data_IF_738846623910
#
_entry.id   IF_738846623910
#
_cell.length_a   1.000
_cell.length_b   1.000
_cell.length_c   1.000
_cell.angle_alpha   90.00
_cell.angle_beta   90.00
_cell.angle_gamma   90.00
#
_symmetry.space_group_name_H-M   'P 1'
#
loop_
_entity.id
_entity.type
_entity.pdbx_description
1 polymer ?
#
# COMPACT_ATOMS: atom_id res chain seq x y z
N UNK A 1 33.59 16.16 -30.42
CA UNK A 1 32.20 16.56 -30.84
C UNK A 1 31.22 16.62 -28.84
N UNK A 2 30.69 17.96 -28.68
CA UNK A 2 30.13 18.37 -27.64
C UNK A 2 28.35 17.52 -28.11
N UNK A 3 28.23 16.92 -27.06
CA UNK A 3 26.59 16.35 -26.70
C UNK A 3 26.14 17.66 -26.67
N UNK A 4 25.31 18.25 -27.29
CA UNK A 4 24.61 19.37 -26.81
C UNK A 4 23.72 18.92 -25.76
N UNK A 5 23.99 20.15 -24.84
CA UNK A 5 23.35 20.07 -23.81
C UNK A 5 20.86 20.36 -23.89
N UNK A 6 20.65 19.40 -23.38
CA UNK A 6 19.50 19.50 -23.92
C UNK A 6 19.13 20.09 -22.81
N UNK A 7 18.04 20.82 -23.34
CA UNK A 7 17.58 21.83 -22.36
C UNK A 7 16.77 21.55 -21.15
N UNK A 8 16.67 21.94 -19.92
CA UNK A 8 15.77 20.81 -18.69
C UNK A 8 14.15 20.86 -19.08
N UNK A 9 13.46 19.91 -19.03
CA UNK A 9 11.87 20.36 -19.83
C UNK A 9 11.26 20.53 -18.15
N UNK A 10 10.27 21.50 -18.14
CA UNK A 10 9.18 21.63 -17.66
C UNK A 10 8.30 21.06 -17.27
N UNK A 11 7.86 20.71 -15.83
CA UNK A 11 6.09 20.56 -15.36
C UNK A 11 5.33 20.62 -16.66
N UNK A 12 5.33 22.05 -16.72
CA UNK A 12 4.04 22.56 -17.96
C UNK A 12 4.30 22.08 -19.46
N UNK A 13 5.84 21.56 -20.09
CA UNK A 13 6.31 21.03 -20.81
C UNK A 13 5.81 19.30 -21.13
N UNK A 14 6.20 18.96 -19.90
CA UNK A 14 6.31 17.30 -19.74
C UNK A 14 4.96 16.67 -18.96
N UNK A 15 4.24 17.40 -18.52
CA UNK A 15 2.80 16.88 -18.14
C UNK A 15 1.37 16.71 -18.72
N UNK A 16 1.51 17.57 -19.70
CA UNK A 16 0.46 17.18 -20.66
C UNK A 16 0.67 15.99 -22.01
N UNK A 17 2.18 15.84 -21.86
CA UNK A 17 2.30 14.54 -22.95
C UNK A 17 2.34 13.12 -21.72
N UNK A 18 2.67 13.26 -20.65
CA UNK A 18 2.39 12.26 -19.46
C UNK A 18 1.31 11.88 -19.65
N UNK A 19 0.43 13.01 -19.53
CA UNK A 19 -1.11 12.49 -19.26
C UNK A 19 -1.43 11.90 -20.46
N UNK A 20 -1.85 12.65 -21.68
CA UNK A 20 -2.37 12.04 -22.96
C UNK A 20 -1.82 10.70 -23.33
N UNK A 21 -0.40 10.69 -23.56
CA UNK A 21 0.51 9.54 -23.95
C UNK A 21 0.28 8.54 -23.74
N UNK A 22 0.58 8.93 -21.80
CA UNK A 22 0.97 7.67 -21.29
C UNK A 22 -0.36 7.07 -20.02
N UNK A 23 -0.93 8.33 -19.67
CA UNK A 23 -1.78 7.78 -18.49
C UNK A 23 -3.51 7.98 -18.75
N UNK A 24 -3.59 8.62 -19.59
CA UNK A 24 -5.19 8.40 -20.14
C UNK A 24 -4.94 7.23 -21.23
N UNK A 25 -4.11 7.02 -21.97
CA UNK A 25 -4.40 5.81 -23.00
C UNK A 25 -3.99 4.18 -22.09
N UNK A 26 -3.46 4.44 -20.43
CA UNK A 26 -3.59 3.51 -19.71
C UNK A 26 -5.11 3.36 -19.52
N UNK A 27 -6.11 4.36 -19.15
CA UNK A 27 -7.13 4.67 -18.61
C UNK A 27 -8.42 3.95 -19.90
N UNK A 28 -7.97 4.09 -20.83
CA UNK A 28 -8.29 3.83 -22.31
C UNK A 28 -8.07 2.51 -22.63
N UNK A 29 -7.08 1.97 -22.77
CA UNK A 29 -6.43 1.32 -23.55
C UNK A 29 -7.03 -0.53 -23.13
N UNK A 30 -8.09 -0.42 -21.99
CA UNK A 30 -8.79 -1.18 -21.32
C UNK A 30 -10.02 -1.54 -22.07
N UNK A 31 -10.54 -1.19 -23.89
CA UNK A 31 -10.73 -1.43 -24.63
C UNK A 31 -10.53 -2.12 -25.81
N UNK A 32 -8.90 -2.78 -25.19
CA UNK A 32 -8.46 -3.98 -26.39
C UNK A 32 -7.04 -4.03 -27.68
N UNK A 33 -6.24 -3.08 -27.08
CA UNK A 33 -5.09 -2.68 -28.17
C UNK A 33 -3.92 -3.06 -27.73
N UNK A 34 -3.29 -3.54 -28.38
CA UNK A 34 -1.91 -4.22 -28.05
C UNK A 34 -0.91 -3.27 -27.17
N UNK A 35 -0.20 -3.64 -26.37
CA UNK A 35 1.50 -3.64 -25.28
C UNK A 35 2.23 -2.60 -26.44
N UNK A 36 2.34 -1.35 -26.16
CA UNK A 36 3.69 -0.53 -26.95
C UNK A 36 3.88 -0.10 -25.90
N UNK A 37 5.25 0.05 -26.70
CA UNK A 37 6.53 0.99 -25.67
C UNK A 37 6.17 2.28 -25.31
N UNK A 38 5.66 2.60 -24.10
CA UNK A 38 6.04 4.36 -23.72
C UNK A 38 7.32 4.78 -23.54
N UNK A 39 7.52 5.61 -24.21
CA UNK A 39 8.59 6.80 -24.03
C UNK A 39 8.47 7.70 -22.74
N UNK A 40 7.74 7.53 -21.64
CA UNK A 40 7.35 8.24 -20.58
C UNK A 40 8.75 8.39 -19.58
N UNK A 41 9.48 7.22 -19.61
CA UNK A 41 10.55 7.48 -18.10
C UNK A 41 11.85 8.17 -18.56
N UNK A 42 11.90 8.35 -19.75
CA UNK A 42 12.94 9.36 -20.03
C UNK A 42 12.61 10.99 -20.07
N UNK A 43 11.13 11.14 -20.67
CA UNK A 43 10.14 12.56 -19.87
C UNK A 43 10.24 12.52 -18.76
N UNK A 44 9.74 11.88 -17.56
CA UNK A 44 10.22 11.97 -16.39
C UNK A 44 11.86 12.40 -15.55
N UNK A 45 12.27 11.10 -15.91
CA UNK A 45 13.93 11.60 -16.00
C UNK A 45 14.24 12.73 -16.27
N UNK A 46 14.32 13.86 -17.43
CA UNK A 46 14.38 15.04 -17.72
C UNK A 46 13.74 16.06 -17.41
N UNK A 47 13.22 16.09 -16.46
CA UNK A 47 12.47 16.71 -15.62
C UNK A 47 12.83 16.59 -13.91
N UNK A 48 13.49 15.60 -14.16
CA UNK A 48 13.76 15.22 -12.56
C UNK A 48 15.45 15.29 -12.28
N UNK A 49 16.06 14.89 -13.40
CA UNK A 49 17.45 15.22 -13.08
C UNK A 49 18.26 16.59 -13.30
N UNK A 50 17.44 17.46 -13.54
CA UNK A 50 18.08 18.66 -13.24
C UNK A 50 18.35 19.47 -12.28
N UNK A 51 17.06 18.95 -11.03
CA UNK A 51 16.73 19.37 -9.89
C UNK A 51 16.41 18.11 -9.18
N UNK A 52 16.75 17.34 -8.66
CA UNK A 52 16.07 16.40 -7.99
C UNK A 52 14.96 16.73 -7.38
N UNK A 53 15.14 17.44 -6.62
CA UNK A 53 14.06 18.39 -5.24
C UNK A 53 13.70 20.04 -5.40
N UNK A 54 13.50 19.87 -6.78
CA UNK A 54 13.22 21.33 -7.04
C UNK A 54 11.39 21.26 -7.05
N UNK A 55 10.81 22.63 -7.34
CA UNK A 55 9.41 22.35 -7.28
C UNK A 55 8.92 21.95 -8.83
N UNK A 56 9.68 21.67 -9.80
CA UNK A 56 9.27 20.72 -10.76
C UNK A 56 8.44 19.53 -10.72
N UNK A 57 9.92 18.89 -9.84
CA UNK A 57 9.19 17.51 -9.47
C UNK A 57 8.67 17.21 -8.03
N UNK A 58 8.15 18.53 -7.47
CA UNK A 58 6.79 18.89 -6.76
C UNK A 58 6.22 18.68 -7.40
N UNK A 59 5.48 19.70 -8.50
CA UNK A 59 4.83 19.12 -9.43
C UNK A 59 4.04 18.04 -9.76
N UNK A 60 5.41 17.49 -10.31
CA UNK A 60 4.82 16.12 -10.71
C UNK A 60 4.63 15.16 -9.63
N UNK A 61 4.91 15.37 -8.37
CA UNK A 61 4.69 14.50 -7.75
C UNK A 61 2.91 14.45 -7.43
N UNK A 62 2.43 16.25 -6.70
CA UNK A 62 1.42 16.64 -6.61
C UNK A 62 0.43 15.96 -7.82
N UNK A 63 0.37 16.19 -8.60
CA UNK A 63 -0.60 16.58 -10.35
C UNK A 63 -0.32 14.11 -10.38
N UNK A 64 0.38 13.53 -10.07
CA UNK A 64 0.63 12.55 -10.10
C UNK A 64 -0.69 11.76 -9.27
N UNK A 65 -0.26 12.13 -7.70
CA UNK A 65 -1.04 11.86 -6.93
C UNK A 65 -2.19 12.32 -7.24
N UNK A 66 -2.71 13.51 -7.52
CA UNK A 66 -4.04 13.80 -8.20
C UNK A 66 -4.55 13.36 -9.23
N UNK A 67 -3.49 12.06 -10.00
CA UNK A 67 -4.47 11.64 -11.17
C UNK A 67 -5.50 10.24 -10.49
N UNK A 68 -4.46 9.80 -9.44
CA UNK A 68 -5.26 8.43 -8.82
C UNK A 68 -6.42 9.14 -8.31
N UNK A 69 -6.39 10.52 -7.57
CA UNK A 69 -7.76 10.50 -6.71
C UNK A 69 -8.59 11.26 -7.78
N UNK A 70 -8.53 11.70 -9.05
CA UNK A 70 -9.40 11.97 -9.82
C UNK A 70 -10.01 10.94 -10.48
N UNK A 71 -9.06 9.79 -10.84
CA UNK A 71 -9.56 8.41 -11.42
C UNK A 71 -10.69 7.94 -10.61
N UNK A 72 -10.60 7.59 -9.06
CA UNK A 72 -11.29 7.36 -8.01
C UNK A 72 -12.56 8.24 -7.98
N UNK A 73 -12.71 9.18 -8.24
CA UNK A 73 -13.37 10.07 -7.37
C UNK A 73 -14.15 10.19 -9.06
N UNK A 74 -13.81 10.89 -9.85
CA UNK A 74 -14.70 10.46 -11.62
C UNK A 74 -14.67 9.22 -12.16
N UNK A 75 -14.10 8.22 -11.90
CA UNK A 75 -14.32 6.59 -12.54
C UNK A 75 -14.63 5.33 -11.81
N UNK A 76 -14.19 5.61 -10.81
CA UNK A 76 -14.47 4.22 -9.68
C UNK A 76 -15.49 4.94 -8.91
N UNK A 77 -15.75 5.88 -7.83
CA UNK A 77 -16.97 5.84 -6.79
C UNK A 77 -18.28 5.84 -7.82
N UNK A 78 -18.37 6.55 -8.93
CA UNK A 78 -19.60 6.86 -9.74
C UNK A 78 -20.11 5.32 -10.48
N UNK A 79 -19.06 4.50 -10.49
CA UNK A 79 -19.29 3.03 -11.10
C UNK A 79 -20.08 1.93 -10.25
N UNK A 80 -19.35 2.31 -9.19
CA UNK A 80 -20.33 1.35 -7.88
C UNK A 80 -21.23 2.17 -7.24
N UNK A 81 -21.84 3.10 -7.35
CA UNK A 81 -22.78 3.91 -6.79
C UNK A 81 -23.96 3.16 -7.39
N UNK A 82 -24.97 2.54 -6.27
CA UNK A 82 -26.63 1.90 -6.93
C UNK A 82 -26.14 0.50 -7.55
N UNK A 83 -24.66 -0.01 -7.44
CA UNK A 83 -24.90 -1.58 -7.50
C UNK A 83 -24.87 -2.39 -6.08
N UNK A 84 -25.25 -3.78 -6.05
CA UNK A 84 -25.54 -4.40 -4.90
C UNK A 84 -25.03 -6.19 -5.23
N UNK A 85 -24.44 -6.92 -3.99
CA UNK A 85 -24.16 -8.11 -3.95
C UNK A 85 -23.26 -8.57 -5.25
N UNK A 86 -23.45 -9.37 -5.53
CA UNK A 86 -22.55 -10.07 -7.22
C UNK A 86 -22.30 -8.68 -8.03
N UNK A 87 -23.01 -7.80 -8.30
CA UNK A 87 -22.67 -6.68 -9.16
C UNK A 87 -21.62 -5.79 -9.21
N UNK A 88 -22.23 -5.62 -7.61
CA UNK A 88 -20.94 -4.50 -6.98
C UNK A 88 -19.57 -5.07 -7.35
N UNK A 89 -19.86 -6.55 -6.79
CA UNK A 89 -18.38 -7.40 -6.48
C UNK A 89 -17.77 -7.48 -8.07
N UNK A 90 -18.90 -7.33 -8.64
CA UNK A 90 -17.70 -6.98 -10.60
C UNK A 90 -17.27 -6.71 -11.08
N UNK A 91 -18.20 -5.22 -10.60
CA UNK A 91 -17.59 -4.22 -11.23
C UNK A 91 -15.83 -3.70 -10.27
N UNK A 92 -16.37 -4.11 -8.53
CA UNK A 92 -15.07 -3.42 -7.95
C UNK A 92 -13.97 -4.69 -8.84
N UNK A 93 -14.39 -5.63 -9.05
CA UNK A 93 -13.06 -6.59 -10.01
C UNK A 93 -12.65 -5.78 -11.18
N UNK A 94 -13.46 -5.42 -11.92
CA UNK A 94 -13.17 -4.76 -12.99
C UNK A 94 -12.47 -3.17 -12.51
N UNK A 95 -12.96 -2.89 -11.62
CA UNK A 95 -12.10 -1.61 -11.31
C UNK A 95 -10.56 -1.69 -10.60
N UNK A 96 -10.78 -2.67 -10.18
CA UNK A 96 -9.62 -3.40 -9.22
C UNK A 96 -8.61 -3.43 -10.55
N UNK A 97 -8.64 -4.36 -11.94
CA UNK A 97 -8.23 -4.38 -12.93
C UNK A 97 -7.10 -3.77 -13.90
N UNK A 98 -8.04 -2.07 -13.41
CA UNK A 98 -8.03 -1.60 -13.89
C UNK A 98 -6.59 -0.07 -13.19
N UNK A 99 -6.87 -0.15 -11.95
CA UNK A 99 -6.31 0.52 -10.92
C UNK A 99 -4.71 -0.76 -10.80
N UNK A 100 -4.55 -1.77 -10.88
CA UNK A 100 -3.51 -2.86 -11.04
C UNK A 100 -2.49 -2.24 -12.36
N UNK A 101 -3.09 -1.95 -13.23
CA UNK A 101 -3.20 -1.53 -14.45
C UNK A 101 -2.40 -0.51 -14.21
N UNK A 102 -2.81 0.80 -14.05
CA UNK A 102 -2.72 1.86 -13.68
C UNK A 102 -1.28 2.13 -12.99
N UNK A 103 -1.56 1.21 -11.61
CA UNK A 103 -0.31 1.77 -10.56
C UNK A 103 0.65 0.54 -11.11
N UNK A 104 1.20 -0.33 -11.88
CA UNK A 104 1.89 -0.86 -12.51
C UNK A 104 2.85 0.26 -13.80
N UNK A 105 2.66 0.84 -14.55
CA UNK A 105 2.62 1.62 -15.36
C UNK A 105 3.32 2.84 -14.71
N UNK A 106 2.56 3.53 -13.80
CA UNK A 106 2.68 4.65 -13.26
C UNK A 106 3.98 4.75 -12.07
N UNK A 107 3.83 3.50 -11.67
CA UNK A 107 5.47 2.80 -10.86
C UNK A 107 6.39 2.73 -11.73
N UNK A 108 6.77 2.95 -13.12
CA UNK A 108 7.75 2.29 -13.74
C UNK A 108 7.56 4.04 -14.22
N UNK A 109 6.66 4.68 -14.73
CA UNK A 109 7.15 6.19 -15.44
C UNK A 109 7.89 7.08 -14.33
N UNK A 110 7.45 6.74 -12.52
CA UNK A 110 7.21 7.86 -11.70
C UNK A 110 8.59 7.21 -10.86
N UNK A 111 9.57 5.70 -11.50
CA UNK A 111 10.60 4.95 -10.60
C UNK A 111 11.54 5.93 -9.94
N UNK A 112 11.76 6.88 -10.96
CA UNK A 112 12.96 8.15 -10.62
C UNK A 112 12.42 8.96 -9.39
N UNK A 113 10.90 8.97 -9.43
CA UNK A 113 10.50 9.77 -8.34
C UNK A 113 10.42 9.12 -6.94
N UNK A 114 10.17 8.02 -7.19
CA UNK A 114 9.99 6.95 -6.08
C UNK A 114 11.65 6.55 -5.83
N UNK A 115 12.40 6.86 -6.36
CA UNK A 115 13.81 6.05 -6.13
C UNK A 115 14.57 7.31 -5.34
N UNK A 116 14.17 8.73 -5.62
CA UNK A 116 15.14 9.65 -4.91
C UNK A 116 14.57 10.92 -4.52
N UNK A 117 13.25 11.23 -4.89
CA UNK A 117 12.46 11.94 -4.71
C UNK A 117 11.79 11.82 -2.93
N UNK A 118 10.93 10.61 -3.21
CA UNK A 118 9.89 9.93 -2.04
C UNK A 118 11.17 9.87 -0.78
N UNK A 119 11.74 9.36 -0.81
CA UNK A 119 13.18 8.70 -0.36
C UNK A 119 14.11 10.11 0.74
N UNK A 120 14.38 11.07 -0.32
CA UNK A 120 15.00 11.99 0.73
C UNK A 120 14.02 13.45 1.46
N UNK A 121 12.31 12.92 0.91
CA UNK A 121 11.55 14.08 1.56
C UNK A 121 10.58 13.03 3.02
N UNK A 122 11.24 11.76 2.69
CA UNK A 122 10.39 11.12 3.62
C UNK A 122 9.11 11.11 3.63
N UNK A 123 8.46 10.88 2.11
CA UNK A 123 7.23 11.11 1.74
C UNK A 123 6.88 9.71 1.83
N UNK A 124 5.43 8.98 1.85
CA UNK A 124 5.31 7.80 1.36
C UNK A 124 5.22 7.73 -0.17
N UNK A 125 5.97 6.53 -0.76
CA UNK A 125 5.82 6.41 -1.74
C UNK A 125 4.39 6.47 -2.62
N UNK A 126 4.22 6.66 -4.25
CA UNK A 126 3.69 6.63 -5.62
C UNK A 126 2.29 5.62 -4.55
N UNK A 127 3.00 4.07 -4.86
CA UNK A 127 2.63 3.04 -4.24
C UNK A 127 1.74 3.33 -2.70
N UNK A 128 2.60 3.30 -1.32
CA UNK A 128 2.13 3.39 -0.37
C UNK A 128 0.72 4.45 -0.35
N UNK A 129 0.69 5.48 -0.69
CA UNK A 129 -0.44 6.42 -1.09
C UNK A 129 -1.90 5.84 -1.84
N UNK A 130 -1.43 5.07 -2.91
CA UNK A 130 -2.67 3.90 -3.35
C UNK A 130 -3.15 3.17 -2.63
N UNK A 131 -2.69 2.14 -1.77
CA UNK A 131 -2.04 1.12 -0.73
C UNK A 131 -3.15 1.68 0.52
N UNK A 132 -3.74 2.49 1.22
CA UNK A 132 -4.10 3.00 2.44
C UNK A 132 -5.19 2.73 2.20
N UNK A 133 -6.05 2.90 1.28
CA UNK A 133 -7.57 1.98 1.24
C UNK A 133 -7.36 0.55 1.77
N UNK A 134 -6.32 0.00 1.36
CA UNK A 134 -6.26 -1.88 0.82
C UNK A 134 -5.53 -1.70 2.50
N UNK A 135 -4.87 -1.05 3.55
CA UNK A 135 -4.76 -1.23 4.90
C UNK A 135 -5.70 -0.86 5.69
N UNK A 136 -6.55 -0.06 4.94
CA UNK A 136 -8.09 0.28 5.77
C UNK A 136 -8.59 -1.19 5.67
N UNK A 137 -9.06 -1.94 4.81
CA UNK A 137 -9.42 -2.94 4.67
C UNK A 137 -9.26 -4.34 6.06
N UNK A 138 -7.68 -4.41 5.94
CA UNK A 138 -6.96 -5.02 7.16
C UNK A 138 -7.88 -4.89 7.99
N UNK A 139 -7.82 -3.87 8.35
CA UNK A 139 -7.51 -3.07 9.90
C UNK A 139 -9.33 -3.60 10.20
N UNK A 140 -10.25 -3.19 8.93
CA UNK A 140 -11.56 -3.42 9.47
C UNK A 140 -11.41 -5.33 9.57
N UNK A 141 -11.01 -6.13 8.92
CA UNK A 141 -10.98 -7.57 9.15
C UNK A 141 -10.67 -7.66 10.48
N UNK A 142 -9.91 -6.99 10.86
CA UNK A 142 -8.31 -7.09 12.45
C UNK A 142 -10.38 -6.72 13.59
N UNK A 143 -10.44 -5.76 12.67
CA UNK A 143 -12.31 -5.32 14.00
C UNK A 143 -13.12 -6.85 13.47
N UNK A 144 -13.43 -7.41 12.96
CA UNK A 144 -14.46 -8.48 12.90
C UNK A 144 -15.10 -8.18 12.03
N UNK A 145 -14.90 -7.08 10.48
CA UNK A 145 -15.71 -7.09 9.68
C UNK A 145 -15.49 -8.30 8.83
N UNK A 146 -16.49 -8.93 7.84
CA UNK A 146 -16.14 -9.45 6.61
C UNK A 146 -15.56 -8.95 5.69
N UNK A 147 -14.23 -9.01 5.04
CA UNK A 147 -13.67 -8.20 4.24
C UNK A 147 -13.92 -9.35 2.78
N UNK A 148 -14.01 -8.79 1.67
CA UNK A 148 -13.76 -9.83 0.40
C UNK A 148 -11.96 -10.29 0.53
N UNK A 149 -11.48 -11.31 1.02
CA UNK A 149 -9.86 -11.50 0.78
C UNK A 149 -9.44 -12.04 -0.52
N UNK A 150 -10.55 -12.06 -1.89
CA UNK A 150 -9.75 -11.94 -2.81
C UNK A 150 -9.27 -10.65 -3.37
N UNK A 151 -10.14 -9.77 -3.45
CA UNK A 151 -9.33 -8.46 -3.46
C UNK A 151 -8.29 -8.50 -2.94
N UNK A 152 -8.09 -8.79 -1.88
CA UNK A 152 -6.73 -8.41 -1.16
C UNK A 152 -5.86 -9.08 -1.90
N UNK A 153 -5.66 -10.45 -1.66
CA UNK A 153 -5.19 -11.19 -2.55
C UNK A 153 -4.43 -10.55 -4.32
N UNK A 154 -5.74 -10.08 -5.17
CA UNK A 154 -5.04 -9.81 -6.20
C UNK A 154 -4.69 -8.33 -5.54
N UNK A 155 -4.74 -7.75 -5.11
CA UNK A 155 -3.81 -6.70 -5.03
C UNK A 155 -1.98 -6.77 -4.38
N UNK A 156 -2.11 -8.01 -3.81
CA UNK A 156 -0.83 -8.80 -3.50
C UNK A 156 0.14 -9.02 -4.23
N UNK A 157 -1.05 -9.79 -5.33
CA UNK A 157 -0.16 -10.12 -6.57
C UNK A 157 0.27 -9.38 -7.54
N UNK A 158 -0.35 -7.95 -7.44
CA UNK A 158 0.48 -6.97 -8.44
C UNK A 158 1.72 -6.62 -7.88
N UNK A 159 2.04 -6.50 -6.68
CA UNK A 159 3.70 -6.15 -6.46
C UNK A 159 4.90 -7.49 -6.59
N UNK A 160 3.53 -8.85 -7.19
CA UNK A 160 4.51 -10.02 -7.35
C UNK A 160 4.54 -9.62 -9.21
N UNK A 161 4.41 -9.58 -9.92
CA UNK A 161 4.04 -9.14 -11.30
C UNK A 161 4.66 -7.92 -11.39
N UNK A 162 4.40 -7.03 -10.99
CA UNK A 162 5.50 -5.64 -11.17
C UNK A 162 7.01 -5.98 -10.89
N UNK A 163 7.02 -6.95 -10.45
CA UNK A 163 8.89 -7.30 -9.82
C UNK A 163 8.99 -8.35 -11.65
N UNK A 164 8.06 -8.57 -11.99
CA UNK A 164 8.54 -9.89 -13.45
C UNK A 164 8.91 -11.02 -12.82
N UNK A 165 8.28 -11.44 -11.49
CA UNK A 165 8.84 -12.57 -10.98
C UNK A 165 10.00 -12.39 -9.58
N UNK A 166 9.99 -11.40 -9.50
CA UNK A 166 11.00 -10.62 -8.42
C UNK A 166 10.46 -10.57 -7.64
N UNK A 167 10.78 -10.49 -6.22
CA UNK A 167 10.39 -10.24 -4.71
C UNK A 167 10.49 -8.72 -4.82
N UNK A 168 11.16 -7.92 -5.39
CA UNK A 168 11.83 -6.44 -5.32
C UNK A 168 10.98 -5.76 -4.56
N UNK A 169 9.62 -5.12 -5.52
CA UNK A 169 8.18 -4.21 -5.13
C UNK A 169 7.70 -4.76 -4.45
N UNK A 170 7.45 -6.15 -3.74
CA UNK A 170 6.61 -6.64 -2.74
C UNK A 170 7.26 -6.77 -1.44
N UNK A 171 8.61 -6.57 -1.94
CA UNK A 171 9.35 -6.68 -0.25
C UNK A 171 9.36 -5.02 0.00
N UNK A 172 10.02 -4.16 -1.30
CA UNK A 172 10.30 -2.76 -0.49
C UNK A 172 9.03 -2.14 -0.72
N UNK A 173 7.85 -2.12 -1.33
CA UNK A 173 6.58 -1.37 -1.45
C UNK A 173 5.30 -1.81 -0.61
N UNK A 174 5.76 -3.31 -0.64
CA UNK A 174 4.56 -3.98 0.37
C UNK A 174 4.70 -4.49 2.03
N UNK A 175 5.71 -5.26 1.72
CA UNK A 175 5.73 -5.88 3.26
C UNK A 175 6.10 -4.84 4.14
N UNK A 176 7.11 -3.61 3.90
CA UNK A 176 7.16 -3.00 4.70
C UNK A 176 6.37 -1.72 5.18
N UNK A 177 5.31 -1.25 4.42
CA UNK A 177 4.11 -0.59 4.85
C UNK A 177 3.31 -1.91 5.49
N UNK A 178 3.08 -3.08 4.95
CA UNK A 178 2.47 -3.64 5.55
C UNK A 178 2.62 -3.77 7.27
N UNK A 179 4.10 -4.02 7.27
CA UNK A 179 4.26 -3.96 8.89
C UNK A 179 4.37 -3.21 9.58
N UNK A 180 4.35 -2.28 9.29
CA UNK A 180 4.55 -0.82 9.52
C UNK A 180 2.82 -0.15 10.23
N UNK A 181 1.77 -0.75 9.39
CA UNK A 181 0.68 -0.71 9.83
C UNK A 181 0.03 -1.45 10.61
N UNK A 182 0.75 -3.06 10.69
CA UNK A 182 0.37 -3.54 11.50
C UNK A 182 0.78 -3.54 13.06
N UNK A 183 2.14 -3.21 13.06
CA UNK A 183 3.07 -2.88 14.44
C UNK A 183 1.91 -1.39 14.94
N UNK A 184 1.46 -0.53 14.18
CA UNK A 184 0.69 0.84 14.39
C UNK A 184 -0.57 0.34 14.99
N UNK A 185 -1.14 -0.92 14.44
CA UNK A 185 -2.51 -1.65 15.02
C UNK A 185 -2.62 -2.20 16.15
N UNK A 186 -1.64 -2.74 16.48
CA UNK A 186 -1.41 -3.84 17.48
C UNK A 186 -0.63 -2.95 18.95
N UNK A 187 0.00 -2.31 18.46
CA UNK A 187 0.50 -1.51 19.70
C UNK A 187 -0.40 -0.07 20.33
N UNK A 188 -1.44 0.30 19.25
CA UNK A 188 -3.03 0.79 20.09
C UNK A 188 -3.17 -0.66 20.95
N UNK A 189 -4.18 -1.72 20.01
CA UNK A 189 -4.75 -2.72 21.04
C UNK A 189 -3.92 -2.86 22.27
N UNK A 190 -2.46 -3.22 22.27
CA UNK A 190 -2.11 -3.81 23.35
C UNK A 190 -2.17 -2.19 24.07
N UNK A 191 -1.94 -1.22 23.99
CA UNK A 191 -1.63 0.45 25.37
C UNK A 191 -3.09 0.15 25.79
N UNK A 192 -4.05 -0.56 25.10
CA UNK A 192 -5.89 -0.20 25.57
C UNK A 192 -5.55 -1.37 26.26
N UNK A 193 -5.57 -2.44 25.76
CA UNK A 193 -6.21 -4.04 26.51
C UNK A 193 -5.11 -3.95 27.78
N UNK A 194 -3.51 -3.73 27.92
CA UNK A 194 -2.92 -3.49 28.90
C UNK A 194 -3.24 -2.43 30.21
N UNK A 195 -4.06 -1.33 29.56
CA UNK A 195 -4.82 -0.30 30.83
C UNK A 195 -5.76 -0.83 31.29
N UNK A 196 -6.69 -1.38 30.99
CA UNK A 196 -7.64 -1.46 30.80
C UNK A 196 -8.52 -2.89 31.34
N UNK A 197 -7.64 -4.29 31.09
CA UNK A 197 -8.10 -5.33 31.23
C UNK A 197 -7.57 -6.22 31.99
N UNK A 198 -8.39 -7.41 32.77
CA UNK A 198 -7.11 -8.32 33.49
C UNK A 198 -6.32 -8.33 33.16
N UNK A 199 -5.27 -9.19 33.45
CA UNK A 199 -4.26 -10.69 32.95
C UNK A 199 -4.96 -11.30 32.13
N UNK A 200 -5.65 -11.79 32.48
CA UNK A 200 -6.41 -13.44 31.96
C UNK A 200 -7.09 -13.01 30.91
N UNK A 201 -7.96 -12.15 30.29
CA UNK A 201 -8.30 -11.20 29.75
C UNK A 201 -7.81 -10.48 28.38
N UNK A 202 -6.33 -9.67 28.88
CA UNK A 202 -5.48 -9.62 28.23
C UNK A 202 -5.05 -11.12 27.25
N UNK A 203 -4.48 -11.96 27.85
CA UNK A 203 -3.92 -13.31 27.72
C UNK A 203 -4.67 -14.00 26.41
N UNK A 204 -6.05 -14.09 27.17
CA UNK A 204 -7.10 -14.88 25.78
C UNK A 204 -7.05 -13.68 24.31
N UNK A 205 -7.39 -12.75 25.18
CA UNK A 205 -7.54 -11.48 23.67
C UNK A 205 -5.64 -12.02 22.45
N UNK A 206 -4.97 -11.94 23.24
CA UNK A 206 -3.76 -12.00 22.57
C UNK A 206 -3.56 -13.64 21.97
N UNK A 207 -3.97 -14.67 22.58
CA UNK A 207 -4.84 -15.96 21.75
C UNK A 207 -5.10 -15.53 20.50
N UNK A 208 -6.26 -15.32 20.74
CA UNK A 208 -7.26 -14.83 20.04
C UNK A 208 -6.66 -13.85 18.33
N UNK A 209 -5.87 -12.95 18.77
CA UNK A 209 -5.47 -12.42 17.73
C UNK A 209 -4.22 -13.16 16.78
N UNK A 210 -3.62 -13.79 17.43
CA UNK A 210 -2.31 -14.42 17.22
C UNK A 210 -3.38 -15.71 15.76
N UNK A 211 -4.52 -16.23 16.41
CA UNK A 211 -4.58 -17.14 15.99
C UNK A 211 -6.00 -16.95 14.55
N UNK A 212 -6.30 -15.88 14.66
CA UNK A 212 -6.64 -14.63 13.75
C UNK A 212 -5.99 -14.23 12.52
N UNK A 213 -4.78 -13.65 13.00
CA UNK A 213 -3.76 -13.32 12.27
C UNK A 213 -2.94 -14.18 11.29
N UNK A 214 -3.02 -15.45 12.13
CA UNK A 214 -2.59 -16.74 11.64
C UNK A 214 -3.35 -17.17 10.49
N UNK A 215 -4.82 -17.17 10.42
CA UNK A 215 -5.56 -17.23 9.13
C UNK A 215 -5.61 -16.38 8.06
N UNK A 216 -5.48 -14.96 8.60
CA UNK A 216 -5.56 -14.02 7.29
C UNK A 216 -4.22 -13.92 6.72
N UNK A 217 -3.06 -14.20 7.47
CA UNK A 217 -1.81 -14.26 6.47
C UNK A 217 -1.48 -15.08 5.71
N UNK A 218 -2.23 -16.56 6.27
CA UNK A 218 -2.36 -17.37 5.33
C UNK A 218 -3.13 -17.47 4.01
N UNK A 219 -4.67 -17.03 4.20
CA UNK A 219 -5.11 -16.10 3.04
C UNK A 219 -4.57 -15.81 1.74
N UNK A 220 -4.14 -14.35 2.48
CA UNK A 220 -3.49 -13.66 0.97
C UNK A 220 -2.46 -13.31 1.13
N UNK A 221 -1.60 -13.00 2.19
CA UNK A 221 0.21 -13.05 2.01
C UNK A 221 0.90 -13.87 1.48
N UNK A 222 2.19 -13.97 0.81
CA UNK A 222 3.08 -14.67 0.32
C UNK A 222 4.84 -14.69 0.69
N UNK A 223 4.72 -16.10 0.59
CA UNK A 223 6.48 -16.06 1.04
C UNK A 223 6.60 -16.30 2.45
N UNK A 224 7.98 -15.11 3.09
CA UNK A 224 8.04 -15.02 4.39
C UNK A 224 7.34 -13.88 5.38
N UNK A 225 6.58 -13.10 4.28
CA UNK A 225 5.85 -12.19 4.97
C UNK A 225 5.26 -12.50 5.88
N UNK A 226 4.33 -13.83 6.22
CA UNK A 226 3.47 -14.35 6.93
C UNK A 226 4.05 -14.89 8.45
N UNK A 227 5.22 -15.20 8.09
CA UNK A 227 6.13 -15.05 9.41
C UNK A 227 6.38 -14.04 10.40
N UNK A 228 6.78 -12.72 9.18
CA UNK A 228 7.73 -11.37 9.96
C UNK A 228 6.50 -10.93 10.60
N UNK A 229 4.74 -11.16 9.30
CA UNK A 229 3.38 -10.25 10.42
C UNK A 229 3.18 -11.10 11.77
N UNK A 230 3.35 -12.01 11.84
CA UNK A 230 3.14 -13.04 13.13
C UNK A 230 4.11 -13.01 14.29
N UNK A 231 5.51 -12.23 13.96
CA UNK A 231 6.26 -12.31 14.89
C UNK A 231 6.17 -10.65 15.29
N UNK A 232 5.97 -9.86 14.25
CA UNK A 232 4.99 -8.39 14.63
C UNK A 232 4.67 -8.48 15.89
N UNK A 233 3.08 -9.16 15.41
CA UNK A 233 1.95 -9.16 16.50
C UNK A 233 2.51 -9.89 17.74
N UNK A 234 3.64 -10.90 18.05
CA UNK A 234 3.95 -11.21 18.88
C UNK A 234 4.66 -10.18 19.84
N UNK A 235 5.69 -9.59 19.03
CA UNK A 235 6.45 -9.11 19.37
C UNK A 235 5.82 -7.74 20.41
N UNK A 236 4.48 -6.52 19.40
CA UNK A 236 3.93 -5.81 20.20
C UNK A 236 3.02 -6.43 21.24
N UNK A 237 2.18 -7.23 21.30
CA UNK A 237 1.46 -7.79 22.34
C UNK A 237 2.27 -8.50 23.26
N UNK A 238 3.13 -9.00 23.44
CA UNK A 238 3.86 -9.75 24.85
C UNK A 238 4.78 -8.99 24.79
N UNK A 239 6.33 -8.84 24.05
CA UNK A 239 7.64 -8.14 23.85
C UNK A 239 7.64 -6.86 24.71
N UNK A 240 7.08 -5.93 24.17
CA UNK A 240 6.91 -4.47 24.31
C UNK A 240 6.03 -4.28 25.64
N UNK A 241 5.26 -5.31 26.17
CA UNK A 241 4.56 -5.48 27.62
C UNK A 241 5.09 -6.28 28.26
N UNK A 242 6.19 -7.08 28.15
CA UNK A 242 6.72 -7.99 29.26
C UNK A 242 6.55 -7.64 30.73
N UNK A 243 6.88 -6.12 31.09
CA UNK A 243 7.05 -5.91 32.49
C UNK A 243 5.83 -5.71 33.29
N UNK A 244 5.04 -4.69 32.48
CA UNK A 244 3.61 -4.67 33.11
C UNK A 244 2.73 -5.62 33.05
N UNK A 245 3.29 -7.36 32.12
CA UNK A 245 2.21 -8.23 32.49
C UNK A 245 2.55 -9.19 33.72
N UNK A 246 4.22 -9.37 33.90
CA UNK A 246 4.56 -9.77 34.97
C UNK A 246 4.15 -8.79 36.46
N UNK A 247 3.91 -7.99 36.05
CA UNK A 247 3.56 -6.96 37.15
C UNK A 247 1.88 -7.33 37.53
N UNK A 248 1.05 -7.59 36.44
CA UNK A 248 -0.25 -8.22 36.63
C UNK A 248 -0.73 -9.34 36.91
N UNK A 249 0.54 -10.16 36.99
CA UNK A 249 0.68 -11.38 36.73
C UNK A 249 0.95 -11.58 38.27
N UNK A 250 1.80 -10.32 39.01
CA UNK A 250 1.91 -11.06 40.40
C UNK A 250 0.72 -10.52 41.61
N UNK A 251 0.03 -9.82 40.37
CA UNK A 251 -1.17 -8.98 41.40
C UNK A 251 -2.26 -9.91 41.71
N UNK A 252 -2.43 -11.01 40.33
CA UNK A 252 -3.25 -12.25 40.37
C UNK A 252 -3.08 -13.18 41.17
N UNK A 253 -1.76 -13.56 41.08
CA UNK A 253 -1.52 -14.76 42.04
C UNK A 253 -1.38 -14.23 43.53
N UNK A 254 -1.38 -13.28 44.27
CA UNK A 254 -1.66 -12.53 45.50
C UNK A 254 -2.54 -12.31 45.78
N UNK A 255 -3.39 -12.05 44.97
CA UNK A 255 -5.49 -12.09 45.31
C UNK A 255 -5.61 -13.24 45.25
N UNK A 256 -4.97 -14.29 44.88
CA UNK A 256 -5.61 -15.82 44.70
C UNK A 256 -5.38 -16.79 46.16
N UNK A 257 -4.07 -15.97 46.66
CA UNK A 257 -3.83 -16.84 48.05
C UNK A 257 -4.50 -16.54 49.80
#
# INVERSE_FOLDING_TARGET
MAAGAVRPLTFEEAWPFLQEEAINRIIDGLDGVEKRQFTSEETVYNVCEPNPSGPEVQKLYDHYKKTFEDYISSKVLPSLQGKQNELLLLELLRRWKIHKTMTYWMSRFFHYLDRYYTVRKKLPSVVQTANLAFYHMIDREREGEEINKGIVREAIDIYVEIGDGSRKYYVQDFEGAMMTATTAFYSRKALDWITNQTYQDYMLKVEECLNQEKGRVSDYLKFRSKYNVLEIVEHELLVVHASKLEEKKKHVQEAAA
#
